data_IF_983292614997
#
_entry.id   IF_983292614997
#
_cell.length_a   1.000
_cell.length_b   1.000
_cell.length_c   1.000
_cell.angle_alpha   90.00
_cell.angle_beta   90.00
_cell.angle_gamma   90.00
#
_symmetry.space_group_name_H-M   'P 1'
#
loop_
_entity.id
_entity.type
_entity.pdbx_description
1 polymer ?
#
# COMPACT_ATOMS: atom_id res chain seq x y z
N UNK A 1 7.42 31.08 20.97
CA UNK A 1 7.58 30.18 22.13
C UNK A 1 6.42 29.49 21.62
N UNK A 2 6.50 28.33 20.42
CA UNK A 2 5.25 27.40 20.46
C UNK A 2 5.79 26.56 19.56
N UNK A 3 6.51 25.38 20.38
CA UNK A 3 6.69 24.22 19.49
C UNK A 3 6.89 23.06 20.56
N UNK A 4 6.97 22.82 22.09
CA UNK A 4 7.40 21.98 22.98
C UNK A 4 6.24 21.07 23.69
N UNK A 5 4.61 21.40 22.67
CA UNK A 5 3.76 20.47 23.98
C UNK A 5 3.53 19.55 22.86
N UNK A 6 3.74 19.21 21.03
CA UNK A 6 3.06 18.03 20.53
C UNK A 6 3.99 16.75 20.36
N UNK A 7 5.48 16.96 20.96
CA UNK A 7 6.83 15.93 20.51
C UNK A 7 5.85 14.96 21.64
N UNK A 8 5.73 15.06 23.15
CA UNK A 8 5.55 14.39 24.09
C UNK A 8 4.71 13.41 24.41
N UNK A 9 3.30 14.04 23.67
CA UNK A 9 2.02 12.81 23.38
C UNK A 9 2.22 12.23 22.01
N UNK A 10 2.83 12.27 21.15
CA UNK A 10 3.44 11.52 19.94
C UNK A 10 4.81 10.59 20.10
N UNK A 11 5.55 10.55 21.47
CA UNK A 11 6.79 9.96 21.62
C UNK A 11 5.87 9.24 22.33
N UNK A 12 4.93 9.14 23.46
CA UNK A 12 4.14 8.74 24.90
C UNK A 12 3.19 7.59 23.83
N UNK A 13 2.64 8.39 22.47
CA UNK A 13 2.04 7.19 21.66
C UNK A 13 2.47 5.93 20.30
N UNK A 14 3.35 6.84 20.41
CA UNK A 14 4.44 5.95 19.58
C UNK A 14 5.12 4.45 21.14
N UNK A 15 5.30 4.90 21.86
CA UNK A 15 6.07 3.90 22.92
C UNK A 15 4.76 3.09 23.65
N UNK A 16 3.62 3.97 23.91
CA UNK A 16 2.36 2.56 24.32
C UNK A 16 2.25 1.70 22.50
N UNK A 17 2.01 2.05 21.57
CA UNK A 17 1.93 0.99 20.42
C UNK A 17 2.71 0.18 20.38
N UNK A 18 4.15 0.50 20.61
CA UNK A 18 5.29 -0.59 20.47
C UNK A 18 5.49 -1.33 21.89
N UNK A 19 4.65 -0.89 22.80
CA UNK A 19 4.30 -1.91 23.87
C UNK A 19 3.40 -3.19 23.84
N UNK A 20 2.09 -2.43 23.23
CA UNK A 20 1.21 -3.04 22.82
C UNK A 20 1.35 -3.93 21.73
N UNK A 21 2.19 -3.71 20.25
CA UNK A 21 2.99 -4.86 19.49
C UNK A 21 3.87 -5.92 20.02
N UNK A 22 4.51 -5.79 21.41
CA UNK A 22 4.95 -7.16 22.09
C UNK A 22 4.57 -8.71 22.25
N UNK A 23 5.41 -9.27 22.05
CA UNK A 23 4.72 -10.96 21.61
C UNK A 23 4.35 -10.79 23.62
N UNK A 24 5.24 -10.41 24.40
CA UNK A 24 5.19 -10.31 25.81
C UNK A 24 3.84 -9.32 26.45
N UNK A 25 3.43 -8.67 26.02
CA UNK A 25 2.34 -7.81 26.26
C UNK A 25 1.12 -8.76 25.97
N UNK A 26 1.07 -9.18 24.59
CA UNK A 26 -0.26 -10.27 24.35
C UNK A 26 -0.18 -11.25 25.40
N UNK A 27 0.81 -11.86 25.52
CA UNK A 27 0.47 -12.86 27.11
C UNK A 27 0.41 -12.23 27.94
N UNK A 28 0.74 -11.01 28.53
CA UNK A 28 0.09 -10.61 29.89
C UNK A 28 -1.02 -10.43 30.02
N UNK A 29 -1.42 -9.44 28.55
CA UNK A 29 -3.17 -9.60 28.26
C UNK A 29 -3.85 -10.43 28.21
N UNK A 30 -3.16 -12.36 27.84
CA UNK A 30 -4.04 -13.45 27.84
C UNK A 30 -4.15 -13.82 29.52
N UNK A 31 -3.12 -13.74 30.17
CA UNK A 31 -2.90 -13.81 31.45
C UNK A 31 -4.07 -12.92 32.69
N UNK A 32 -3.85 -11.70 32.29
CA UNK A 32 -4.88 -11.24 32.57
C UNK A 32 -6.41 -11.51 32.65
N UNK A 33 -6.72 -11.74 31.20
CA UNK A 33 -8.24 -12.26 30.71
C UNK A 33 -8.34 -13.51 31.59
N UNK A 34 -7.20 -14.45 31.53
CA UNK A 34 -7.72 -16.25 32.09
C UNK A 34 -7.57 -15.30 33.45
N UNK A 35 -6.63 -14.85 34.57
CA UNK A 35 -6.91 -13.87 35.96
C UNK A 35 -8.48 -13.78 36.57
N UNK A 36 -9.09 -12.60 35.48
CA UNK A 36 -10.65 -12.31 35.51
C UNK A 36 -11.09 -13.76 35.22
N UNK A 37 -11.06 -14.27 34.22
CA UNK A 37 -12.13 -15.20 34.03
C UNK A 37 -12.22 -16.55 35.53
N UNK A 38 -10.88 -17.23 36.00
CA UNK A 38 -10.79 -17.47 37.31
C UNK A 38 -11.56 -17.25 38.11
N UNK A 39 -11.35 -15.91 38.41
CA UNK A 39 -11.94 -15.08 39.34
C UNK A 39 -13.80 -14.98 39.37
N UNK A 40 -14.47 -15.09 38.16
CA UNK A 40 -15.69 -15.42 38.16
C UNK A 40 -16.44 -16.49 39.08
N UNK A 41 -16.29 -17.52 38.94
CA UNK A 41 -16.77 -17.87 39.81
C UNK A 41 -16.73 -17.82 41.70
N UNK A 42 -16.03 -17.09 42.13
CA UNK A 42 -15.95 -16.10 43.16
C UNK A 42 -16.71 -14.94 43.39
N UNK A 43 -17.14 -14.46 42.60
CA UNK A 43 -17.89 -13.23 42.08
C UNK A 43 -19.32 -13.93 41.48
N UNK A 44 -19.80 -15.43 41.57
CA UNK A 44 -20.95 -15.55 40.77
C UNK A 44 -21.29 -15.03 39.48
N UNK A 45 -20.42 -15.05 38.31
CA UNK A 45 -20.07 -14.36 37.50
C UNK A 45 -21.22 -12.91 37.18
N UNK A 46 -21.39 -12.15 38.50
CA UNK A 46 -21.91 -10.85 38.43
C UNK A 46 -21.74 -9.78 37.74
N UNK A 47 -23.07 -8.90 37.30
CA UNK A 47 -23.39 -8.10 36.59
C UNK A 47 -21.94 -6.87 36.48
N UNK A 48 -21.55 -6.93 37.77
CA UNK A 48 -20.31 -5.93 38.29
C UNK A 48 -19.13 -6.72 37.72
N UNK A 49 -18.96 -7.91 38.05
CA UNK A 49 -17.78 -8.12 37.43
C UNK A 49 -17.68 -8.66 35.94
N UNK A 50 -18.66 -8.87 34.96
CA UNK A 50 -18.53 -8.64 33.63
C UNK A 50 -18.15 -6.98 33.06
N UNK A 51 -19.44 -6.32 34.07
CA UNK A 51 -19.26 -4.77 33.75
C UNK A 51 -17.18 -4.43 33.82
N UNK A 52 -16.97 -4.60 34.99
CA UNK A 52 -15.67 -3.81 34.98
C UNK A 52 -14.55 -4.30 33.69
N UNK A 53 -14.56 -5.55 33.39
CA UNK A 53 -13.80 -6.06 32.06
C UNK A 53 -14.42 -5.34 31.28
N UNK A 54 -15.61 -5.12 30.97
CA UNK A 54 -16.04 -4.64 29.73
C UNK A 54 -15.94 -3.22 29.61
N UNK A 55 -16.39 -2.05 30.64
CA UNK A 55 -15.73 -0.94 30.64
C UNK A 55 -14.73 -0.95 30.96
N UNK A 56 -13.37 -1.66 31.51
CA UNK A 56 -12.40 -1.56 31.07
C UNK A 56 -11.85 -1.39 29.38
N UNK A 57 -12.03 -2.46 28.84
CA UNK A 57 -12.04 -2.70 27.65
C UNK A 57 -12.33 -2.00 26.74
N UNK A 58 -12.86 -1.56 27.17
CA UNK A 58 -13.90 -0.47 25.95
C UNK A 58 -13.04 1.20 26.56
N UNK A 59 -12.64 1.43 26.96
CA UNK A 59 -12.06 2.49 27.35
C UNK A 59 -10.53 2.57 27.16
N UNK A 60 -10.08 1.07 27.10
CA UNK A 60 -8.80 0.72 26.51
C UNK A 60 -8.75 0.96 25.22
N UNK A 61 -9.61 0.65 24.56
CA UNK A 61 -10.56 0.27 23.08
C UNK A 61 -10.56 1.44 22.73
N UNK A 62 -11.17 2.29 22.75
CA UNK A 62 -11.20 4.15 22.77
C UNK A 62 -9.96 4.87 22.96
N UNK A 63 -9.22 4.77 23.18
CA UNK A 63 -7.94 5.37 23.46
C UNK A 63 -6.56 4.73 22.68
N UNK A 64 -6.93 3.73 22.22
CA UNK A 64 -6.13 2.56 21.29
C UNK A 64 -6.48 3.11 19.79
N UNK A 65 -7.58 3.46 19.65
CA UNK A 65 -8.12 4.16 18.06
C UNK A 65 -7.44 5.14 17.78
N UNK A 66 -7.26 6.71 19.11
CA UNK A 66 -5.92 7.81 19.10
C UNK A 66 -5.02 7.44 18.69
N UNK A 67 -3.90 5.90 19.65
CA UNK A 67 -2.74 6.08 19.87
C UNK A 67 -2.47 5.40 18.24
N UNK A 68 -3.28 4.40 17.32
CA UNK A 68 -3.27 3.48 16.50
C UNK A 68 -3.03 5.02 15.43
N UNK A 69 -3.87 5.97 14.94
CA UNK A 69 -4.54 7.04 14.27
C UNK A 69 -2.67 7.63 14.32
N UNK A 70 -2.73 8.50 15.31
CA UNK A 70 -1.52 9.33 15.76
C UNK A 70 -0.44 8.15 15.00
N UNK A 71 -0.39 7.23 15.19
CA UNK A 71 0.81 6.55 14.92
C UNK A 71 1.12 6.34 13.70
N UNK A 72 0.03 5.79 12.86
CA UNK A 72 -0.69 5.99 11.12
C UNK A 72 -0.36 7.11 10.63
N UNK A 73 -0.61 8.12 11.08
CA UNK A 73 -0.44 9.83 10.19
C UNK A 73 0.62 9.98 10.30
N UNK A 74 1.36 9.61 11.28
CA UNK A 74 3.33 10.08 11.02
C UNK A 74 3.94 9.24 10.38
N UNK A 75 3.45 7.71 10.16
CA UNK A 75 4.11 6.02 9.30
C UNK A 75 3.01 7.14 8.03
N UNK A 76 2.46 6.92 7.56
CA UNK A 76 1.49 8.00 6.26
C UNK A 76 2.64 9.20 5.91
N UNK A 77 2.77 9.90 6.58
CA UNK A 77 2.99 11.26 5.86
C UNK A 77 5.31 10.84 5.91
N UNK A 78 5.72 9.75 6.59
CA UNK A 78 7.21 9.26 6.09
C UNK A 78 6.82 8.28 5.24
N UNK A 79 5.95 7.78 4.91
CA UNK A 79 6.02 6.84 3.37
C UNK A 79 5.85 8.12 2.65
N UNK A 80 4.82 8.73 2.39
CA UNK A 80 5.05 9.98 1.16
C UNK A 80 5.96 10.44 1.07
N UNK A 81 6.94 11.53 2.00
CA UNK A 81 7.96 11.52 1.56
C UNK A 81 9.19 11.10 0.70
N UNK A 82 9.42 9.35 1.31
CA UNK A 82 10.34 8.91 1.10
C UNK A 82 9.96 8.56 -0.50
N UNK A 83 8.65 7.92 -0.88
CA UNK A 83 8.00 7.84 -2.22
C UNK A 83 8.52 9.83 -2.95
N UNK A 84 8.36 10.91 -2.44
CA UNK A 84 9.00 12.14 -2.93
C UNK A 84 10.30 11.84 -3.16
N UNK A 85 11.25 11.63 -2.77
CA UNK A 85 12.40 11.64 -2.83
C UNK A 85 12.48 10.47 -4.04
N UNK A 86 12.31 9.07 -4.31
CA UNK A 86 12.42 7.92 -4.62
C UNK A 86 11.95 8.71 -6.18
N UNK A 87 10.96 9.73 -6.35
CA UNK A 87 10.62 10.28 -7.83
C UNK A 87 11.44 11.53 -7.90
N UNK A 88 11.85 12.16 -7.34
CA UNK A 88 12.83 12.80 -7.67
C UNK A 88 14.55 12.48 -7.83
N UNK A 89 14.55 11.36 -7.49
CA UNK A 89 16.03 10.85 -7.67
C UNK A 89 15.81 10.18 -8.79
N UNK A 90 14.68 9.19 -9.20
CA UNK A 90 14.55 8.55 -10.42
C UNK A 90 14.18 9.73 -11.43
N UNK A 91 14.54 8.97 -12.88
CA UNK A 91 13.89 10.30 -13.61
C UNK A 91 12.59 10.14 -13.95
N UNK A 92 11.66 9.77 -12.78
CA UNK A 92 10.79 9.73 -12.97
C UNK A 92 9.94 11.35 -13.03
N UNK A 93 9.08 11.77 -13.86
CA UNK A 93 8.35 13.02 -14.11
C UNK A 93 7.88 13.35 -13.01
N UNK A 94 8.46 14.89 -12.40
CA UNK A 94 8.02 15.09 -11.20
C UNK A 94 6.35 15.28 -10.79
N UNK A 95 5.67 14.76 -12.16
CA UNK A 95 4.17 14.90 -12.02
C UNK A 95 3.79 14.18 -10.99
N UNK A 96 4.11 13.40 -10.50
CA UNK A 96 3.87 11.96 -9.29
C UNK A 96 4.09 12.84 -7.74
N UNK A 97 4.48 13.48 -7.48
CA UNK A 97 5.57 14.17 -5.95
C UNK A 97 3.95 14.75 -5.50
N UNK A 98 3.13 14.26 -4.68
CA UNK A 98 2.34 15.05 -3.77
C UNK A 98 1.07 14.83 -4.61
N UNK A 99 0.95 13.38 -4.84
CA UNK A 99 -0.76 12.90 -5.40
C UNK A 99 -1.19 12.95 -4.54
N UNK A 100 -0.88 12.72 -3.43
CA UNK A 100 -2.36 12.73 -1.79
C UNK A 100 -2.77 14.07 -1.97
N UNK A 101 -2.56 15.24 -2.04
CA UNK A 101 -2.79 16.28 -1.87
C UNK A 101 -3.51 16.73 -3.30
N UNK A 102 -3.79 16.10 -4.41
CA UNK A 102 -4.70 16.21 -6.16
C UNK A 102 -6.31 15.86 -5.45
N UNK A 103 -6.99 16.86 -5.91
CA UNK A 103 -8.32 16.33 -5.57
C UNK A 103 -8.74 15.30 -6.34
N UNK A 104 -9.92 14.88 -6.10
CA UNK A 104 -10.36 13.59 -7.43
C UNK A 104 -10.45 14.09 -8.47
N UNK A 105 -10.65 14.92 -9.00
CA UNK A 105 -10.78 15.60 -10.56
C UNK A 105 -9.26 15.42 -11.07
N UNK A 106 -8.05 16.00 -10.33
CA UNK A 106 -7.21 16.17 -10.59
C UNK A 106 -6.11 14.79 -10.32
N UNK A 107 -6.64 13.79 -9.72
CA UNK A 107 -6.35 12.06 -9.78
C UNK A 107 -6.98 11.34 -10.63
N UNK A 108 -8.24 11.76 -11.23
CA UNK A 108 -8.26 11.28 -12.36
C UNK A 108 -8.03 11.80 -14.01
N UNK A 109 -7.62 13.17 -13.78
CA UNK A 109 -7.23 13.46 -15.34
C UNK A 109 -5.48 13.20 -15.05
N UNK A 110 -4.68 12.81 -14.17
CA UNK A 110 -3.66 12.18 -13.78
C UNK A 110 -3.88 10.64 -14.72
N UNK A 111 -4.43 9.89 -13.95
CA UNK A 111 -5.02 8.06 -14.32
C UNK A 111 -5.21 8.14 -15.80
N UNK A 112 -6.01 8.77 -16.36
CA UNK A 112 -6.25 8.82 -17.93
C UNK A 112 -5.00 9.22 -18.38
N UNK A 113 -4.02 10.05 -18.15
CA UNK A 113 -2.96 10.53 -18.88
C UNK A 113 -1.98 8.75 -19.22
N UNK A 114 -2.12 8.59 -17.90
CA UNK A 114 -1.57 7.13 -17.88
C UNK A 114 -1.75 6.37 -18.78
N UNK A 115 -3.16 5.65 -18.86
CA UNK A 115 -3.68 5.05 -19.42
C UNK A 115 -3.62 5.41 -20.99
N UNK A 116 -3.71 6.35 -21.79
CA UNK A 116 -3.56 7.26 -22.65
C UNK A 116 -1.96 6.83 -23.20
N UNK A 117 -1.10 6.70 -22.14
CA UNK A 117 0.60 6.77 -22.53
C UNK A 117 0.70 5.49 -22.91
N UNK A 118 -0.24 4.46 -21.84
CA UNK A 118 0.28 3.02 -21.77
C UNK A 118 -0.27 2.16 -22.51
N UNK A 119 -1.75 3.02 -23.72
CA UNK A 119 -1.91 2.79 -24.41
C UNK A 119 -1.52 3.19 -26.20
N UNK A 120 -1.09 4.16 -26.05
CA UNK A 120 0.05 4.52 -27.14
C UNK A 120 0.98 3.91 -27.49
N UNK A 121 2.06 3.04 -26.42
CA UNK A 121 3.14 2.57 -26.18
C UNK A 121 2.67 0.94 -27.03
N UNK A 122 1.57 0.14 -25.99
CA UNK A 122 0.73 -0.81 -26.48
C UNK A 122 0.75 -1.13 -28.34
N UNK A 123 0.28 -0.28 -28.93
CA UNK A 123 -0.35 0.49 -29.82
C UNK A 123 1.26 0.04 -30.58
N UNK A 124 2.36 0.83 -30.65
CA UNK A 124 3.36 0.92 -31.37
C UNK A 124 4.41 -0.35 -30.85
N UNK A 125 4.36 -0.90 -30.02
CA UNK A 125 5.04 -2.43 -29.70
C UNK A 125 4.15 -3.54 -30.70
N UNK A 126 2.60 -3.04 -30.84
CA UNK A 126 2.16 -4.19 -31.73
C UNK A 126 2.16 -3.76 -33.94
N UNK A 127 2.30 -2.39 -33.01
CA UNK A 127 2.77 -1.66 -35.28
C UNK A 127 3.93 -2.73 -35.32
N UNK A 128 4.93 -2.34 -34.79
CA UNK A 128 6.18 -2.79 -34.52
C UNK A 128 6.50 -4.21 -35.15
N UNK A 129 5.64 -4.94 -33.89
CA UNK A 129 6.11 -6.42 -33.95
C UNK A 129 4.53 -7.10 -35.69
N UNK A 130 3.67 -5.73 -35.99
CA UNK A 130 3.13 -5.98 -37.46
C UNK A 130 3.95 -6.17 -38.57
N UNK A 131 4.40 -4.95 -38.77
CA UNK A 131 6.05 -4.50 -39.79
C UNK A 131 6.79 -5.58 -39.98
N UNK A 132 7.05 -6.27 -38.72
CA UNK A 132 8.51 -7.51 -38.71
C UNK A 132 7.49 -8.64 -39.46
N UNK A 133 6.73 -9.18 -38.64
CA UNK A 133 5.97 -9.92 -39.17
C UNK A 133 5.43 -10.01 -41.04
N UNK A 134 4.91 -8.36 -41.32
CA UNK A 134 4.76 -8.40 -42.82
C UNK A 134 6.07 -8.76 -43.53
N UNK A 135 7.31 -7.78 -43.02
CA UNK A 135 8.68 -8.30 -44.40
C UNK A 135 8.84 -9.94 -43.96
N UNK A 136 8.79 -10.11 -42.84
CA UNK A 136 9.53 -11.91 -42.93
C UNK A 136 8.54 -12.94 -43.69
N UNK A 137 7.32 -12.68 -43.82
CA UNK A 137 6.57 -13.27 -44.90
C UNK A 137 6.92 -12.57 -46.74
N UNK A 138 6.73 -11.20 -46.74
CA UNK A 138 7.33 -11.23 -47.88
C UNK A 138 8.63 -11.58 -47.91
N UNK A 139 9.58 -11.94 -47.16
CA UNK A 139 10.85 -12.26 -47.73
C UNK A 139 11.08 -13.88 -47.83
N UNK A 140 9.90 -14.63 -46.80
CA UNK A 140 9.77 -16.25 -47.76
C UNK A 140 8.59 -16.31 -48.62
N UNK A 141 8.02 -15.23 -49.28
CA UNK A 141 7.35 -15.37 -50.35
C UNK A 141 8.56 -15.25 -51.66
N UNK A 142 9.19 -14.05 -51.63
CA UNK A 142 10.14 -13.58 -51.80
C UNK A 142 11.41 -15.08 -52.41
N UNK A 143 11.63 -15.44 -51.66
CA UNK A 143 12.80 -17.12 -51.43
C UNK A 143 11.49 -18.21 -52.30
N UNK A 144 10.87 -18.53 -51.59
CA UNK A 144 9.77 -19.32 -52.93
C UNK A 144 9.51 -19.16 -53.75
N UNK A 145 9.44 -17.76 -54.12
CA UNK A 145 9.13 -17.58 -55.99
C UNK A 145 10.75 -17.55 -56.57
N UNK A 146 11.58 -17.47 -55.40
CA UNK A 146 12.78 -17.53 -56.62
C UNK A 146 13.45 -19.18 -56.85
N UNK A 147 13.14 -19.83 -55.40
CA UNK A 147 13.42 -21.40 -55.68
C UNK A 147 12.99 -22.16 -57.16
N UNK A 148 11.36 -21.23 -57.00
CA UNK A 148 10.56 -22.53 -58.39
C UNK A 148 10.73 -21.70 -59.91
N UNK A 149 11.91 -21.73 -59.75
CA UNK A 149 12.32 -20.93 -61.52
C UNK A 149 13.71 -21.82 -61.68
N UNK A 150 14.05 -22.17 -60.86
CA UNK A 150 15.35 -22.96 -60.62
C UNK A 150 15.19 -24.59 -61.57
N UNK A 151 13.65 -25.04 -61.26
CA UNK A 151 13.26 -26.57 -61.24
C UNK A 151 12.52 -27.06 -62.97
N UNK A 152 12.61 -26.40 -63.49
CA UNK A 152 11.83 -26.42 -64.79
C UNK A 152 12.82 -26.25 -65.95
N UNK A 153 14.03 -26.35 -66.01
CA UNK A 153 14.98 -26.52 -66.71
C UNK A 153 15.71 -28.06 -66.73
N UNK A 154 15.02 -28.96 -66.97
CA UNK A 154 16.15 -30.05 -67.04
C UNK A 154 14.83 -31.21 -68.27
#
# INVERSE_FOLDING_TARGET
>A
MVTTRIRTFSDFAAAVARAAGRPGTFAASLLLIAVWALTGPLFHYSDTWQLIINTGTTIVTFLMVFLIQNTQNRDGAAIQAKLDELIRASAAQNAYIGIENLTEEELDGLRARCEARARDFRLSEAADAAEEAANAKAEAAARAATGSRGGLRR
#
